data_IF_847099868114
#
_entry.id   IF_847099868114
#
_cell.length_a   1.000
_cell.length_b   1.000
_cell.length_c   1.000
_cell.angle_alpha   90.00
_cell.angle_beta   90.00
_cell.angle_gamma   90.00
#
_symmetry.space_group_name_H-M   'P 1'
#
loop_
_entity.id
_entity.type
_entity.pdbx_description
1 polymer ?
#
# COMPACT_ATOMS: atom_id res chain seq x y z
N UNK A 1 -21.96 -17.74 22.50
CA UNK A 1 -21.96 -16.65 21.99
C UNK A 1 -21.13 -15.42 22.72
N UNK A 2 -20.09 -14.89 21.88
CA UNK A 2 -19.35 -14.39 22.68
C UNK A 2 -19.40 -13.01 21.61
N UNK A 3 -20.46 -11.75 22.45
CA UNK A 3 -20.49 -10.67 22.08
C UNK A 3 -19.00 -10.03 21.77
N UNK A 4 -18.52 -10.13 20.54
CA UNK A 4 -17.10 -8.88 20.16
C UNK A 4 -17.41 -7.56 20.59
N UNK A 5 -17.66 -7.21 21.82
CA UNK A 5 -17.29 -5.75 22.14
C UNK A 5 -16.58 -5.28 21.50
N UNK A 6 -16.12 -4.59 20.49
CA UNK A 6 -15.38 -3.88 19.08
C UNK A 6 -16.30 -1.91 19.47
N UNK A 7 -15.50 -1.45 20.72
CA UNK A 7 -16.94 -0.53 20.51
C UNK A 7 -16.92 0.80 19.55
N UNK A 8 -17.61 0.77 19.31
CA UNK A 8 -18.85 1.24 18.10
C UNK A 8 -18.32 2.51 18.05
N UNK A 9 -17.60 2.94 16.42
CA UNK A 9 -16.83 4.38 17.04
C UNK A 9 -18.26 5.34 17.10
N UNK A 10 -17.63 6.36 17.99
CA UNK A 10 -18.79 7.56 18.35
C UNK A 10 -19.40 7.97 17.35
N UNK A 11 -20.52 8.40 16.81
CA UNK A 11 -21.12 9.06 16.24
C UNK A 11 -20.44 10.17 15.60
N UNK A 12 -19.99 11.07 16.27
CA UNK A 12 -19.01 12.59 15.84
C UNK A 12 -17.65 11.74 14.65
N UNK A 13 -17.02 10.37 15.08
CA UNK A 13 -16.09 9.79 14.52
C UNK A 13 -17.23 9.70 13.40
N UNK A 14 -17.55 8.74 13.18
CA UNK A 14 -18.77 8.32 12.01
C UNK A 14 -18.77 9.68 10.75
N UNK A 15 -19.44 10.57 11.44
CA UNK A 15 -19.99 11.76 10.63
C UNK A 15 -18.50 12.70 10.03
N UNK A 16 -17.57 12.61 10.53
CA UNK A 16 -16.42 13.06 10.34
C UNK A 16 -15.70 12.14 9.23
N UNK A 17 -15.72 10.69 9.44
CA UNK A 17 -15.31 9.92 8.08
C UNK A 17 -16.44 9.90 7.34
N UNK A 18 -17.74 10.54 7.13
CA UNK A 18 -18.13 10.46 5.80
C UNK A 18 -18.26 12.16 5.13
N UNK A 19 -17.86 12.14 6.30
CA UNK A 19 -17.23 13.77 5.33
C UNK A 19 -15.75 13.88 4.61
N UNK A 20 -14.83 12.47 5.09
CA UNK A 20 -13.66 12.65 4.65
C UNK A 20 -13.47 11.08 3.17
N UNK A 21 -14.76 9.92 3.62
CA UNK A 21 -14.80 9.43 3.24
C UNK A 21 -15.70 8.91 2.47
N UNK A 22 -16.54 9.52 2.22
CA UNK A 22 -18.32 9.36 1.50
C UNK A 22 -18.70 8.68 2.30
N UNK A 23 -20.22 8.44 2.68
CA UNK A 23 -21.32 7.58 3.03
C UNK A 23 -21.20 6.50 2.90
N UNK A 24 -20.22 5.88 2.02
CA UNK A 24 -20.21 4.23 1.39
C UNK A 24 -19.54 3.85 1.77
N UNK A 25 -18.16 4.44 2.57
CA UNK A 25 -17.05 4.25 3.05
C UNK A 25 -17.32 3.93 4.90
N UNK A 26 -18.38 4.17 5.46
CA UNK A 26 -18.71 4.14 6.53
C UNK A 26 -20.19 3.30 6.96
N UNK A 27 -21.14 3.25 5.70
CA UNK A 27 -22.04 2.17 6.31
C UNK A 27 -21.42 1.27 5.49
N UNK A 28 -21.68 0.05 6.57
CA UNK A 28 -21.64 -1.83 6.20
C UNK A 28 -22.75 -1.56 5.01
N UNK A 29 -22.64 -1.92 3.74
CA UNK A 29 -23.89 -1.48 2.28
C UNK A 29 -25.13 -2.71 2.86
N UNK A 30 -26.10 -1.49 3.41
CA UNK A 30 -27.31 -1.99 3.17
C UNK A 30 -28.15 -1.33 2.52
N UNK A 31 -28.00 -1.01 0.95
CA UNK A 31 -29.33 -0.37 0.74
C UNK A 31 -28.58 -0.08 -1.22
N UNK A 32 -29.44 -1.18 -2.09
CA UNK A 32 -29.12 -0.74 -3.33
C UNK A 32 -27.98 -1.13 -3.76
N UNK A 33 -28.01 -2.64 -4.76
CA UNK A 33 -26.52 -3.20 -5.52
C UNK A 33 -26.54 -1.71 -6.32
N UNK A 34 -25.46 -1.31 -6.62
CA UNK A 34 -25.02 -0.75 -7.53
C UNK A 34 -25.04 -1.24 -8.77
N UNK A 35 -25.98 -0.77 -9.67
CA UNK A 35 -26.82 -1.72 -10.45
C UNK A 35 -25.94 -0.62 -11.58
N UNK A 36 -24.76 -0.92 -11.88
CA UNK A 36 -23.61 -0.60 -13.03
C UNK A 36 -24.43 0.23 -14.57
N UNK A 37 -25.68 -1.14 -14.33
CA UNK A 37 -26.16 -0.91 -15.99
C UNK A 37 -27.14 0.15 -16.06
N UNK A 38 -27.53 0.76 -15.01
CA UNK A 38 -28.22 2.05 -14.86
C UNK A 38 -27.72 2.64 -14.04
N UNK A 39 -26.80 3.24 -13.78
CA UNK A 39 -25.88 4.27 -13.31
C UNK A 39 -25.26 5.19 -14.98
N UNK A 40 -25.71 6.61 -14.95
CA UNK A 40 -25.16 7.23 -15.84
C UNK A 40 -23.77 7.09 -15.72
N UNK A 41 -23.08 7.57 -16.87
CA UNK A 41 -21.63 8.34 -16.65
C UNK A 41 -21.54 9.27 -15.85
N UNK A 42 -22.52 10.23 -15.22
CA UNK A 42 -22.55 11.08 -14.35
C UNK A 42 -22.55 10.98 -12.84
N UNK A 43 -22.73 9.43 -12.82
CA UNK A 43 -23.21 9.22 -11.01
C UNK A 43 -21.56 8.29 -11.11
N UNK A 44 -21.11 7.57 -12.17
CA UNK A 44 -20.01 7.21 -12.25
C UNK A 44 -18.75 7.70 -12.03
N UNK A 45 -18.87 9.30 -12.61
CA UNK A 45 -17.88 10.31 -11.93
C UNK A 45 -17.86 10.58 -11.14
N UNK A 46 -19.03 11.10 -10.33
CA UNK A 46 -19.35 11.91 -9.29
C UNK A 46 -19.13 11.08 -8.17
N UNK A 47 -18.88 9.75 -8.34
CA UNK A 47 -19.09 8.58 -7.49
C UNK A 47 -17.18 8.36 -7.30
N UNK A 48 -16.69 8.49 -8.25
CA UNK A 48 -14.82 8.01 -8.39
C UNK A 48 -14.23 9.23 -8.01
N UNK A 49 -14.65 10.72 -8.80
CA UNK A 49 -14.08 11.76 -8.32
C UNK A 49 -13.25 12.19 -7.06
N UNK A 50 -14.09 12.10 -6.28
CA UNK A 50 -13.66 12.59 -4.76
C UNK A 50 -12.70 11.53 -4.72
N UNK A 51 -12.63 10.43 -4.73
CA UNK A 51 -11.74 9.24 -4.43
C UNK A 51 -10.39 9.64 -5.29
N UNK A 52 -10.25 9.54 -6.71
CA UNK A 52 -9.40 10.31 -7.51
C UNK A 52 -8.69 11.42 -7.22
N UNK A 53 -9.20 12.43 -6.93
CA UNK A 53 -8.44 13.74 -5.99
C UNK A 53 -7.69 13.26 -5.18
N UNK A 54 -8.41 12.25 -4.05
CA UNK A 54 -8.00 12.05 -2.81
C UNK A 54 -6.38 11.40 -3.34
N UNK A 55 -6.59 10.29 -4.08
CA UNK A 55 -5.63 10.16 -4.85
C UNK A 55 -4.32 10.43 -5.43
N UNK A 56 -4.69 12.26 -6.17
CA UNK A 56 -3.96 12.48 -6.99
C UNK A 56 -2.87 13.08 -5.79
N UNK A 57 -3.71 13.72 -4.73
CA UNK A 57 -2.60 14.15 -3.84
C UNK A 57 -2.09 12.94 -2.96
N UNK A 58 -1.79 11.44 -2.98
CA UNK A 58 -1.25 11.14 -3.10
C UNK A 58 -0.13 10.61 -3.97
N UNK A 59 -0.39 11.03 -4.48
CA UNK A 59 0.56 10.83 -5.67
C UNK A 59 1.43 12.09 -5.77
N UNK A 60 1.09 13.22 -5.73
CA UNK A 60 1.82 14.54 -5.12
C UNK A 60 3.26 13.98 -4.13
N UNK A 61 2.46 13.82 -2.60
CA UNK A 61 3.06 13.08 -2.02
C UNK A 61 4.56 12.26 -2.28
N UNK A 62 3.98 11.36 -2.96
CA UNK A 62 5.03 10.57 -3.71
C UNK A 62 6.57 11.09 -4.44
N UNK A 63 5.86 12.55 -5.30
CA UNK A 63 6.76 13.42 -6.12
C UNK A 63 7.65 14.23 -5.11
N UNK A 64 7.07 14.67 -4.13
CA UNK A 64 7.26 15.78 -2.89
C UNK A 64 8.50 14.53 -2.59
N UNK A 65 8.49 13.24 -1.92
CA UNK A 65 9.64 12.15 -2.09
C UNK A 65 10.76 12.57 -2.36
N UNK A 66 10.64 12.02 -3.68
CA UNK A 66 11.84 11.90 -4.92
C UNK A 66 12.18 13.34 -5.03
N UNK A 67 11.69 14.41 -5.34
CA UNK A 67 12.53 15.70 -4.99
C UNK A 67 13.30 15.89 -4.11
N UNK A 68 12.72 15.20 -2.00
CA UNK A 68 13.77 15.22 -1.05
C UNK A 68 14.98 14.63 -1.42
N UNK A 69 15.01 13.62 -2.58
CA UNK A 69 16.00 12.83 -2.66
C UNK A 69 17.07 13.14 -4.48
N UNK A 70 16.65 14.54 -4.57
CA UNK A 70 17.05 15.25 -6.05
C UNK A 70 18.87 14.69 -6.30
N UNK A 71 19.50 15.12 -5.05
CA UNK A 71 20.80 15.15 -5.04
C UNK A 71 21.40 13.76 -5.23
N UNK A 72 20.27 12.61 -4.33
CA UNK A 72 21.19 11.18 -4.84
C UNK A 72 20.55 10.70 -6.33
N UNK A 73 19.62 11.64 -6.83
CA UNK A 73 19.67 10.75 -8.23
C UNK A 73 20.64 11.63 -9.30
N UNK A 74 20.95 13.22 -8.82
CA UNK A 74 21.88 13.96 -10.04
C UNK A 74 23.26 12.89 -9.69
N UNK A 75 23.74 12.10 -8.42
CA UNK A 75 24.84 11.84 -8.64
C UNK A 75 24.31 10.25 -9.54
N UNK A 76 23.36 9.49 -9.38
CA UNK A 76 22.68 7.88 -9.71
C UNK A 76 21.45 8.44 -10.52
N UNK A 77 21.68 8.69 -11.75
CA UNK A 77 19.81 8.64 -12.76
C UNK A 77 19.45 7.40 -12.80
N UNK A 78 20.67 6.83 -12.76
CA UNK A 78 19.87 5.02 -13.10
C UNK A 78 19.04 4.57 -12.03
N UNK A 79 19.10 5.18 -11.18
CA UNK A 79 18.02 4.98 -10.20
C UNK A 79 16.61 5.21 -10.13
N UNK A 80 16.32 6.19 -11.22
CA UNK A 80 15.14 6.66 -11.27
C UNK A 80 14.16 5.27 -12.07
N UNK A 81 15.38 4.79 -12.91
CA UNK A 81 14.62 3.67 -13.79
C UNK A 81 13.84 2.45 -13.14
N UNK A 82 14.41 2.29 -11.94
CA UNK A 82 13.46 1.35 -10.90
C UNK A 82 12.47 2.24 -10.02
N UNK A 83 11.97 3.21 -10.22
CA UNK A 83 11.09 3.74 -9.25
C UNK A 83 9.92 3.45 -9.48
N UNK A 84 9.47 2.73 -10.99
CA UNK A 84 8.05 3.29 -11.24
C UNK A 84 7.77 1.01 -10.82
N UNK A 85 9.22 0.64 -10.39
CA UNK A 85 9.32 -1.00 -11.26
C UNK A 85 9.04 -1.36 -8.76
N UNK A 86 9.80 -0.31 -8.24
CA UNK A 86 9.44 -0.08 -6.66
C UNK A 86 8.27 0.12 -6.04
N UNK A 87 7.80 1.09 -6.68
CA UNK A 87 5.79 1.48 -6.65
C UNK A 87 5.04 0.78 -7.16
N UNK A 88 4.95 -0.05 -8.34
CA UNK A 88 4.32 -1.50 -8.85
C UNK A 88 4.44 -2.42 -8.01
N UNK A 89 5.98 -2.70 -7.70
CA UNK A 89 5.85 -3.97 -6.98
C UNK A 89 5.03 -3.77 -5.69
N UNK A 90 5.81 -2.51 -4.89
CA UNK A 90 5.14 -2.69 -3.42
C UNK A 90 3.35 -2.44 -3.39
N UNK A 91 3.08 -1.79 -4.51
CA UNK A 91 1.15 -1.69 -4.64
C UNK A 91 0.67 -3.21 -5.04
N UNK A 92 1.65 -3.56 -5.71
CA UNK A 92 0.78 -4.98 -6.12
C UNK A 92 0.69 -6.51 -4.94
N UNK A 93 2.35 -6.38 -3.86
CA UNK A 93 2.03 -7.09 -3.14
C UNK A 93 1.41 -6.46 -1.97
N UNK A 94 1.79 -5.23 -1.56
CA UNK A 94 0.36 -4.76 -0.45
C UNK A 94 -1.05 -5.29 -0.64
N UNK A 95 -1.26 -5.24 -1.97
CA UNK A 95 -2.90 -5.38 -2.41
C UNK A 95 -3.04 -6.41 -2.52
N UNK A 96 -2.19 -7.78 -2.89
CA UNK A 96 -2.84 -9.13 -2.60
C UNK A 96 -2.37 -9.35 -0.76
N UNK A 97 -1.55 -8.82 -0.32
CA UNK A 97 -1.47 -9.18 1.43
C UNK A 97 -3.47 -8.80 1.72
N UNK A 98 -3.11 -7.26 1.53
CA UNK A 98 -4.40 -6.65 1.78
C UNK A 98 -5.96 -7.63 1.22
N UNK A 99 -5.76 -8.16 0.00
CA UNK A 99 -7.05 -8.70 -0.18
C UNK A 99 -7.14 -10.56 0.50
N UNK A 100 -6.14 -10.43 0.95
CA UNK A 100 -6.05 -12.23 1.28
C UNK A 100 -7.19 -11.91 3.09
N UNK A 101 -6.23 -10.61 3.76
CA UNK A 101 -6.86 -10.41 5.07
C UNK A 101 -8.14 -9.96 5.25
N UNK A 102 -8.17 -9.46 4.08
CA UNK A 102 -9.75 -8.69 4.48
C UNK A 102 -10.57 -9.86 4.29
N UNK A 103 -10.52 -11.41 2.97
CA UNK A 103 -11.57 -12.18 3.25
C UNK A 103 -11.08 -12.83 4.27
N UNK A 104 -10.04 -13.17 4.98
CA UNK A 104 -10.02 -13.81 5.84
C UNK A 104 -11.12 -13.65 7.10
N UNK A 105 -11.20 -12.05 7.21
CA UNK A 105 -11.55 -11.23 8.19
C UNK A 105 -13.38 -11.26 7.52
N UNK A 106 -13.64 -11.70 6.78
CA UNK A 106 -14.84 -11.77 6.12
C UNK A 106 -15.71 -13.18 6.08
N UNK A 107 -14.79 -14.13 6.10
CA UNK A 107 -14.90 -15.52 6.18
C UNK A 107 -14.86 -15.68 8.04
N UNK A 108 -14.69 -14.72 9.10
CA UNK A 108 -14.40 -15.21 10.23
C UNK A 108 -13.62 -16.20 10.71
N UNK A 109 -12.42 -16.74 9.65
CA UNK A 109 -11.51 -16.83 9.99
C UNK A 109 -9.80 -16.23 10.72
N UNK A 110 -10.37 -15.34 10.66
CA UNK A 110 -9.21 -14.29 11.26
C UNK A 110 -10.60 -12.85 11.93
N UNK A 111 -9.88 -12.56 13.55
CA UNK A 111 -10.61 -11.65 13.88
C UNK A 111 -9.41 -10.50 14.35
N UNK A 112 -9.56 -8.83 14.27
CA UNK A 112 -8.75 -7.72 14.94
C UNK A 112 -7.77 -8.18 16.04
N UNK A 113 -8.46 -8.73 16.38
CA UNK A 113 -7.10 -9.66 18.22
C UNK A 113 -5.90 -10.26 17.28
N UNK A 114 -5.91 -10.59 16.05
CA UNK A 114 -4.82 -11.69 15.74
C UNK A 114 -3.99 -11.23 14.75
N UNK A 115 -3.54 -9.49 14.96
CA UNK A 115 -2.90 -8.46 14.33
C UNK A 115 -1.61 -9.51 14.09
N UNK A 116 -0.68 -9.34 15.71
CA UNK A 116 0.98 -9.95 15.62
C UNK A 116 0.75 -11.21 14.37
N UNK A 117 -0.34 -12.20 14.75
CA UNK A 117 0.26 -13.27 13.77
C UNK A 117 -0.26 -13.31 12.34
N UNK A 118 -0.66 -11.93 12.04
CA UNK A 118 -0.61 -11.46 10.53
C UNK A 118 0.80 -10.82 10.53
N UNK A 119 1.14 -10.04 11.12
CA UNK A 119 2.56 -8.82 11.45
C UNK A 119 3.65 -10.29 10.44
N UNK A 120 3.46 -11.04 11.57
CA UNK A 120 4.59 -12.35 11.40
C UNK A 120 4.64 -12.82 10.01
N UNK A 121 3.61 -13.26 9.65
CA UNK A 121 3.26 -14.03 8.61
C UNK A 121 3.85 -12.95 7.23
N UNK A 122 2.73 -11.74 7.67
CA UNK A 122 2.89 -11.24 6.22
C UNK A 122 4.46 -10.52 5.85
N UNK A 123 5.40 -10.36 7.29
CA UNK A 123 6.80 -9.78 7.05
C UNK A 123 7.19 -10.87 6.20
N UNK A 124 7.31 -11.78 7.09
CA UNK A 124 8.27 -13.37 6.54
C UNK A 124 7.69 -13.64 4.79
N UNK A 125 6.42 -13.67 4.61
CA UNK A 125 6.32 -13.74 3.19
C UNK A 125 6.44 -12.99 2.45
N UNK A 126 6.52 -11.34 2.91
CA UNK A 126 7.20 -10.53 2.10
C UNK A 126 8.31 -10.35 2.17
N UNK A 127 9.34 -10.32 2.45
CA UNK A 127 10.60 -10.36 2.59
C UNK A 127 11.24 -11.81 1.71
N UNK A 128 10.61 -12.77 1.74
CA UNK A 128 10.89 -14.08 0.75
C UNK A 128 10.58 -13.97 -0.41
N UNK A 129 9.54 -13.30 -0.89
CA UNK A 129 9.21 -13.07 -2.02
C UNK A 129 10.28 -11.57 -2.64
N UNK A 130 10.10 -10.73 -2.11
CA UNK A 130 11.01 -9.47 -2.52
C UNK A 130 12.72 -9.89 -2.26
N UNK A 131 12.96 -10.38 -1.66
CA UNK A 131 14.42 -11.24 -1.74
C UNK A 131 14.51 -12.08 -2.94
N UNK A 132 13.63 -13.22 -3.36
CA UNK A 132 13.42 -13.84 -4.51
C UNK A 132 14.04 -13.01 -5.97
N UNK A 133 12.54 -11.50 -5.96
CA UNK A 133 12.87 -10.36 -6.58
C UNK A 133 14.38 -9.61 -6.72
N UNK A 134 14.62 -9.53 -5.28
CA UNK A 134 16.30 -9.28 -5.48
C UNK A 134 17.78 -10.02 -6.51
N UNK A 135 16.92 -11.14 -6.18
CA UNK A 135 17.95 -12.15 -6.61
C UNK A 135 17.92 -11.76 -8.38
N UNK A 136 16.77 -11.37 -9.08
CA UNK A 136 16.06 -11.59 -10.58
C UNK A 136 16.44 -10.14 -10.85
N UNK A 137 16.60 -9.44 -9.66
CA UNK A 137 16.81 -8.37 -10.43
C UNK A 137 18.86 -7.68 -10.20
N UNK A 138 19.07 -8.05 -9.60
CA UNK A 138 20.52 -8.00 -9.63
C UNK A 138 20.98 -9.20 -10.66
N UNK A 139 20.32 -9.82 -11.09
CA UNK A 139 20.56 -10.69 -12.44
C UNK A 139 20.74 -9.87 -13.12
N UNK A 140 19.44 -9.04 -13.53
CA UNK A 140 19.36 -8.33 -14.95
C UNK A 140 20.31 -7.11 -15.00
N UNK A 141 20.49 -6.71 -13.73
CA UNK A 141 21.26 -5.29 -13.71
C UNK A 141 22.56 -5.66 -13.69
N UNK A 142 23.15 -6.78 -13.90
CA UNK A 142 24.44 -7.43 -14.37
C UNK A 142 25.08 -7.66 -15.58
N UNK A 143 23.98 -7.97 -16.20
CA UNK A 143 23.71 -8.14 -18.08
C UNK A 143 23.07 -6.85 -18.54
N UNK A 144 22.91 -6.04 -17.96
CA UNK A 144 22.54 -4.48 -18.50
C UNK A 144 23.44 -3.84 -18.25
N UNK A 145 24.50 -3.32 -19.57
CA UNK A 145 25.36 -2.25 -19.41
C UNK A 145 25.23 -0.95 -18.83
N UNK A 146 24.33 -0.47 -19.16
CA UNK A 146 23.85 1.23 -18.33
C UNK A 146 23.80 0.86 -17.44
N UNK A 147 23.48 -0.07 -16.42
CA UNK A 147 23.23 -0.08 -14.77
C UNK A 147 24.31 -0.16 -14.11
N UNK A 148 25.23 0.72 -13.52
CA UNK A 148 26.33 0.49 -12.38
C UNK A 148 25.66 -0.60 -11.15
N UNK A 149 26.42 -1.49 -10.66
CA UNK A 149 26.73 -2.26 -9.82
C UNK A 149 26.90 -1.97 -8.33
N UNK A 150 26.65 -0.37 -8.24
CA UNK A 150 26.12 0.08 -6.86
C UNK A 150 24.33 -0.12 -7.11
N UNK A 151 24.02 0.55 -8.25
CA UNK A 151 22.19 0.83 -8.12
C UNK A 151 21.70 -0.70 -8.20
N UNK A 152 22.42 -1.62 -9.36
CA UNK A 152 22.09 -3.20 -8.86
C UNK A 152 21.53 -3.92 -7.63
N UNK A 153 22.79 -3.39 -6.41
CA UNK A 153 22.67 -3.76 -5.03
C UNK A 153 21.69 -3.30 -4.71
N UNK A 154 21.77 -1.66 -4.54
CA UNK A 154 20.73 -0.64 -4.25
C UNK A 154 19.29 -1.84 -4.36
N UNK A 155 19.33 -1.96 -5.47
CA UNK A 155 17.61 -2.18 -5.96
C UNK A 155 17.15 -3.83 -4.95
N UNK A 156 18.15 -4.78 -5.34
CA UNK A 156 18.53 -5.99 -4.90
C UNK A 156 18.29 -5.73 -3.52
N UNK A 157 18.48 -5.22 -2.58
CA UNK A 157 18.36 -5.20 -0.89
C UNK A 157 17.06 -4.36 -1.03
N UNK A 158 16.95 -3.54 -1.75
CA UNK A 158 15.30 -2.55 -1.61
C UNK A 158 14.36 -4.02 -1.71
N UNK A 159 14.07 -4.42 -2.71
CA UNK A 159 13.11 -5.05 -2.72
C UNK A 159 12.61 -5.76 -2.02
N UNK A 160 13.52 -6.74 -0.69
CA UNK A 160 12.82 -7.52 0.17
C UNK A 160 12.43 -6.24 1.30
N UNK A 161 12.92 -4.89 1.85
CA UNK A 161 12.58 -4.00 2.74
C UNK A 161 11.17 -3.56 1.96
N UNK A 162 11.32 -3.16 0.39
CA UNK A 162 9.75 -2.68 0.38
C UNK A 162 8.52 -4.02 0.06
N UNK A 163 8.99 -4.68 0.16
CA UNK A 163 7.76 -5.85 0.48
C UNK A 163 7.62 -6.55 1.27
N UNK A 164 8.69 -6.17 2.52
CA UNK A 164 7.96 -6.51 4.00
C UNK A 164 7.49 -5.52 4.03
N UNK A 165 7.52 -4.49 3.65
CA UNK A 165 6.65 -2.91 4.31
C UNK A 165 5.38 -2.99 3.93
N UNK A 166 5.49 -3.52 2.13
CA UNK A 166 4.34 -3.43 2.09
C UNK A 166 3.29 -4.39 2.04
N UNK A 167 3.84 -5.72 2.67
CA UNK A 167 3.02 -6.79 3.27
C UNK A 167 2.46 -6.24 4.62
N UNK A 168 3.30 -5.64 5.21
CA UNK A 168 2.70 -5.32 6.57
C UNK A 168 1.72 -4.52 6.61
N UNK A 169 1.61 -3.62 5.90
CA UNK A 169 0.73 -2.68 5.83
C UNK A 169 -0.46 -2.97 5.30
N UNK A 170 -0.38 -3.82 4.15
CA UNK A 170 -1.24 -4.79 3.43
C UNK A 170 -1.89 -5.69 4.11
N UNK A 171 -1.44 -5.91 5.10
CA UNK A 171 -2.16 -6.71 6.38
C UNK A 171 -2.45 -6.10 7.90
N UNK A 172 -2.05 -4.91 8.02
CA UNK A 172 -2.53 -4.42 9.07
C UNK A 172 -3.78 -3.61 8.86
N UNK A 173 -3.87 -2.52 7.63
CA UNK A 173 -4.72 -1.63 7.08
C UNK A 173 -6.42 -2.33 7.27
N UNK A 174 -6.50 -3.66 7.00
CA UNK A 174 -7.39 -3.98 7.12
C UNK A 174 -7.96 -4.52 8.66
N UNK A 175 -7.14 -5.08 9.03
CA UNK A 175 -7.24 -5.03 10.63
C UNK A 175 -7.77 -4.27 11.32
N UNK A 176 -6.89 -2.84 11.08
CA UNK A 176 -7.14 -1.51 12.03
C UNK A 176 -8.58 -1.06 11.56
N UNK A 177 -8.79 -0.68 9.67
CA UNK A 177 -10.51 -0.24 9.53
C UNK A 177 -11.23 -1.19 10.15
N UNK A 178 -10.72 -2.43 10.18
CA UNK A 178 -11.98 -3.25 10.86
C UNK A 178 -12.10 -3.08 12.26
N UNK A 179 -11.26 -2.92 13.42
CA UNK A 179 -10.98 -2.45 14.47
C UNK A 179 -11.82 -0.96 14.68
N UNK A 180 -11.68 0.02 13.91
CA UNK A 180 -12.18 1.22 13.60
C UNK A 180 -13.40 0.89 13.02
N UNK A 181 -14.31 0.04 13.17
CA UNK A 181 -15.71 0.22 12.76
C UNK A 181 -15.83 0.49 11.43
N UNK A 182 -14.47 0.69 10.71
CA UNK A 182 -14.61 1.05 8.84
C UNK A 182 -14.90 -0.43 8.38
N UNK A 183 -15.53 -0.17 7.10
CA UNK A 183 -15.57 -1.25 5.75
C UNK A 183 -14.02 -1.18 4.97
N UNK A 184 -13.35 -2.19 5.52
CA UNK A 184 -11.65 -2.68 5.38
C UNK A 184 -11.89 -2.81 3.64
N UNK A 185 -13.26 -3.67 2.81
CA UNK A 185 -13.34 -3.70 1.35
C UNK A 185 -12.87 -2.37 0.74
N UNK A 186 -13.36 -1.04 1.39
CA UNK A 186 -13.47 0.21 0.77
C UNK A 186 -12.68 0.85 0.96
N UNK A 187 -11.67 0.84 2.32
CA UNK A 187 -11.09 1.99 2.71
C UNK A 187 -9.33 1.40 2.72
N UNK A 188 -9.44 0.39 2.70
CA UNK A 188 -7.77 -0.38 3.24
C UNK A 188 -6.86 -0.08 1.99
N UNK A 189 -7.38 -0.48 0.68
CA UNK A 189 -6.75 -0.68 -0.18
C UNK A 189 -5.71 0.36 -1.03
N UNK A 190 -6.82 1.62 -0.65
CA UNK A 190 -6.30 2.71 -1.50
C UNK A 190 -5.68 3.81 -0.66
N UNK A 191 -5.74 3.79 0.43
CA UNK A 191 -4.72 4.30 1.44
C UNK A 191 -3.73 3.76 2.00
N UNK A 192 -3.64 2.12 1.79
CA UNK A 192 -2.23 1.22 1.82
C UNK A 192 -1.53 1.67 0.51
N UNK A 193 -2.32 1.35 -0.94
CA UNK A 193 -1.05 2.06 -1.67
C UNK A 193 -0.54 3.35 -1.30
N UNK A 194 -1.26 4.24 -1.52
CA UNK A 194 -0.83 5.64 -1.23
C UNK A 194 0.67 5.62 -0.22
N UNK A 195 0.24 4.97 1.16
CA UNK A 195 1.47 5.33 2.26
C UNK A 195 2.72 4.53 1.50
N UNK A 196 2.48 2.94 0.90
CA UNK A 196 3.19 2.54 0.44
C UNK A 196 4.01 2.72 -0.35
N UNK A 197 3.62 3.91 -1.42
CA UNK A 197 4.43 4.33 -3.02
C UNK A 197 5.14 5.48 -1.60
N UNK A 198 4.99 6.30 -1.33
CA UNK A 198 5.52 7.12 -0.43
C UNK A 198 6.63 6.89 0.63
N UNK A 199 6.28 5.52 1.20
CA UNK A 199 7.39 5.17 1.97
C UNK A 199 8.30 4.31 1.45
N UNK A 200 7.88 3.54 0.26
CA UNK A 200 8.53 2.31 -0.26
C UNK A 200 9.86 3.52 -1.16
N UNK A 201 9.42 4.31 -1.91
CA UNK A 201 10.52 5.60 -2.13
C UNK A 201 11.17 6.11 -1.04
N UNK A 202 10.78 6.26 0.30
CA UNK A 202 12.07 6.73 1.42
C UNK A 202 12.85 5.88 1.39
N UNK A 203 12.42 4.50 1.68
CA UNK A 203 13.19 3.14 1.75
C UNK A 203 14.14 3.08 0.80
N UNK A 204 14.02 2.95 -0.45
CA UNK A 204 14.88 2.82 -1.21
C UNK A 204 15.57 3.65 -1.30
N UNK A 205 15.35 5.22 -1.47
CA UNK A 205 16.51 6.28 -1.73
C UNK A 205 17.34 6.29 -0.32
N UNK A 206 16.74 5.65 1.03
CA UNK A 206 17.34 5.94 2.26
C UNK A 206 18.24 4.63 1.52
N UNK A 207 17.92 3.78 1.27
CA UNK A 207 19.12 2.61 1.32
C UNK A 207 20.01 2.88 0.18
N UNK A 208 19.96 3.12 -0.68
CA UNK A 208 20.60 4.05 -2.11
C UNK A 208 21.73 4.91 -1.58
N UNK A 209 20.93 5.82 -0.71
CA UNK A 209 22.18 6.74 0.17
C UNK A 209 22.95 5.94 1.34
N UNK A 210 22.95 4.60 1.82
CA UNK A 210 23.54 3.85 2.75
C UNK A 210 24.51 3.22 1.96
N UNK A 211 23.89 2.54 0.92
CA UNK A 211 24.89 1.77 -0.08
C UNK A 211 25.69 2.92 -0.47
N UNK A 212 25.49 3.53 -1.53
CA UNK A 212 26.80 4.65 -1.94
C UNK A 212 27.36 5.49 -0.99
N UNK A 213 26.97 5.41 0.43
CA UNK A 213 28.09 6.40 1.31
C UNK A 213 27.94 8.03 1.17
N UNK A 214 26.35 8.52 0.86
CA UNK A 214 26.60 9.60 0.55
C UNK A 214 25.21 9.87 1.44
#
# INVERSE_FOLDING_TARGET
MVTLDVSVPSPRSLEKAKLFFGEDAVSGHDKDEENYRKDTIQDLVRARSGWLLLFFVGLMLAAVVVEAFEAVLREHVELSYFVPLLIGHGGNTGSQSNATVIRALALGHLRPSDWMMVVWKECAAGTVMGGGLGVVIMAFCYLWSGISTQVGVTVAISLPVVSLWANLLGGVFPLLSSHLGFNPAVTSAPLMTTVVDSTGLILYFGIAKAVMGI
#
